data_IF_125431447135
#
_entry.id   IF_125431447135
#
_cell.length_a   1.000
_cell.length_b   1.000
_cell.length_c   1.000
_cell.angle_alpha   90.00
_cell.angle_beta   90.00
_cell.angle_gamma   90.00
#
_symmetry.space_group_name_H-M   'P 1'
#
loop_
_entity.id
_entity.type
_entity.pdbx_description
1 polymer ?
#
# COMPACT_ATOMS: atom_id res chain seq x y z
N UNK A 1 10.18 -10.51 -63.86
CA UNK A 1 10.47 -9.70 -62.88
C UNK A 1 9.66 -8.71 -61.96
N UNK A 2 8.27 -7.97 -62.31
CA UNK A 2 7.92 -7.11 -62.14
C UNK A 2 6.96 -7.32 -60.77
N UNK A 3 6.04 -8.90 -61.05
CA UNK A 3 5.51 -9.34 -59.79
C UNK A 3 6.22 -9.73 -58.62
N UNK A 4 7.75 -9.92 -58.49
CA UNK A 4 8.52 -10.12 -57.21
C UNK A 4 8.61 -8.66 -56.46
N UNK A 5 9.10 -7.62 -57.42
CA UNK A 5 8.94 -6.47 -56.81
C UNK A 5 7.91 -5.45 -56.15
N UNK A 6 6.70 -6.11 -56.70
CA UNK A 6 5.30 -5.21 -56.11
C UNK A 6 4.64 -6.45 -54.57
N UNK A 7 5.46 -7.51 -54.49
CA UNK A 7 5.19 -7.98 -53.30
C UNK A 7 6.23 -7.81 -52.77
N UNK A 8 7.60 -7.28 -52.40
CA UNK A 8 8.50 -6.40 -52.10
C UNK A 8 7.94 -5.23 -51.63
N UNK A 9 7.61 -4.52 -51.99
CA UNK A 9 6.48 -3.47 -51.93
C UNK A 9 5.93 -3.29 -50.88
N UNK A 10 5.04 -4.02 -50.99
CA UNK A 10 3.29 -4.18 -50.24
C UNK A 10 4.00 -4.72 -48.87
N UNK A 11 4.90 -5.69 -48.84
CA UNK A 11 5.74 -6.01 -47.09
C UNK A 11 5.95 -5.15 -46.76
N UNK A 12 6.99 -4.02 -47.52
CA UNK A 12 7.59 -2.89 -46.47
C UNK A 12 6.36 -2.02 -46.34
N UNK A 13 5.29 -1.53 -47.47
CA UNK A 13 4.12 -1.11 -46.41
C UNK A 13 3.75 -1.80 -45.45
N UNK A 14 3.59 -2.79 -45.32
CA UNK A 14 2.48 -3.84 -44.25
C UNK A 14 3.90 -3.56 -42.84
N UNK A 15 5.18 -3.24 -42.90
CA UNK A 15 5.98 -3.17 -41.80
C UNK A 15 6.12 -1.80 -41.58
N UNK A 16 5.86 -0.59 -42.14
CA UNK A 16 5.80 0.51 -42.03
C UNK A 16 4.45 1.34 -41.24
N UNK A 17 3.35 0.18 -41.37
CA UNK A 17 2.17 0.19 -40.38
C UNK A 17 2.20 -0.08 -39.43
N UNK A 18 3.26 -0.63 -38.89
CA UNK A 18 3.27 -0.71 -37.28
C UNK A 18 3.23 0.62 -36.12
N UNK A 19 1.78 0.76 -36.50
CA UNK A 19 1.12 2.05 -34.74
C UNK A 19 2.33 2.42 -34.04
N UNK A 20 2.99 3.04 -33.96
CA UNK A 20 3.79 3.84 -32.58
C UNK A 20 2.69 3.67 -31.64
N UNK A 21 3.16 3.00 -30.09
CA UNK A 21 2.20 3.13 -29.43
C UNK A 21 1.79 4.50 -29.43
N UNK A 22 0.13 4.80 -29.38
CA UNK A 22 -0.28 6.27 -28.93
C UNK A 22 0.09 6.90 -27.49
N UNK A 23 1.25 7.89 -27.85
CA UNK A 23 1.11 8.71 -27.12
C UNK A 23 0.31 8.78 -25.86
N UNK A 24 -0.21 8.85 -25.05
CA UNK A 24 -1.72 9.36 -23.99
C UNK A 24 -1.21 10.71 -23.59
N UNK A 25 -2.77 11.17 -24.16
CA UNK A 25 -2.11 12.62 -23.49
C UNK A 25 -3.37 12.95 -22.15
N UNK A 26 -2.82 13.47 -21.26
CA UNK A 26 -3.47 14.18 -19.88
C UNK A 26 -4.55 14.94 -20.35
N UNK A 27 -5.96 15.11 -20.17
CA UNK A 27 -6.92 15.85 -20.08
C UNK A 27 -6.97 16.24 -18.85
N UNK A 28 -7.66 17.37 -18.38
CA UNK A 28 -8.60 18.21 -17.51
C UNK A 28 -10.49 18.20 -17.65
N UNK A 29 -10.48 17.89 -16.46
CA UNK A 29 -11.94 18.13 -16.14
C UNK A 29 -12.15 18.23 -15.18
N UNK A 30 -13.58 18.94 -14.94
CA UNK A 30 -14.02 18.96 -13.66
C UNK A 30 -15.28 18.15 -13.46
N UNK A 31 -15.87 18.19 -11.61
CA UNK A 31 -16.49 17.46 -11.30
C UNK A 31 -17.29 17.76 -9.77
N UNK A 32 -18.45 17.98 -9.70
CA UNK A 32 -18.81 18.51 -8.09
C UNK A 32 -17.46 19.49 -7.36
N UNK A 33 -16.66 20.66 -7.78
CA UNK A 33 -15.93 21.47 -7.42
C UNK A 33 -14.66 20.62 -7.63
N UNK A 34 -14.17 19.42 -7.90
CA UNK A 34 -12.81 18.73 -7.80
C UNK A 34 -12.43 18.74 -9.25
N UNK A 35 -11.39 19.55 -9.99
CA UNK A 35 -10.34 19.33 -10.82
C UNK A 35 -9.38 17.26 -10.92
N UNK A 36 -9.64 17.03 -12.28
CA UNK A 36 -9.23 15.81 -12.29
C UNK A 36 -8.81 15.85 -13.61
N UNK A 37 -7.52 14.53 -13.88
CA UNK A 37 -7.24 14.03 -15.37
C UNK A 37 -7.90 12.87 -15.86
N UNK A 38 -8.06 12.97 -16.82
CA UNK A 38 -8.38 11.61 -17.75
C UNK A 38 -7.61 11.94 -19.06
N UNK A 39 -7.41 10.14 -19.55
CA UNK A 39 -7.35 9.82 -20.96
C UNK A 39 -8.29 9.86 -21.87
N UNK A 40 -8.53 10.16 -23.21
CA UNK A 40 -9.66 9.82 -24.17
C UNK A 40 -9.96 8.66 -24.45
N UNK A 41 -10.47 8.06 -24.83
CA UNK A 41 -10.99 6.49 -25.21
C UNK A 41 -10.63 5.69 -24.17
N UNK A 42 -9.91 5.93 -22.69
CA UNK A 42 -9.69 4.80 -22.01
C UNK A 42 -11.15 4.11 -21.41
N UNK A 43 -10.56 2.85 -21.60
CA UNK A 43 -12.36 1.71 -22.03
C UNK A 43 -12.11 1.69 -19.95
N UNK A 44 -11.37 2.12 -18.98
CA UNK A 44 -12.03 2.29 -17.87
C UNK A 44 -12.64 3.73 -17.56
N UNK A 45 -12.25 4.64 -18.27
CA UNK A 45 -12.79 5.84 -17.81
C UNK A 45 -12.36 6.69 -16.34
N UNK A 46 -11.04 6.13 -16.37
CA UNK A 46 -10.29 6.01 -14.78
C UNK A 46 -10.50 7.97 -15.02
N UNK A 47 -10.50 8.72 -13.54
CA UNK A 47 -10.59 10.02 -13.33
C UNK A 47 -9.15 9.76 -12.23
N UNK A 48 -8.42 11.08 -12.26
CA UNK A 48 -7.17 10.68 -11.73
C UNK A 48 -6.72 12.12 -11.37
N UNK A 49 -6.99 11.83 -10.03
CA UNK A 49 -7.66 13.10 -9.01
C UNK A 49 -6.06 13.08 -7.90
N UNK A 50 -5.78 14.52 -7.64
CA UNK A 50 -4.50 15.11 -6.96
C UNK A 50 -4.97 15.91 -5.79
N UNK A 51 -4.66 15.32 -4.48
CA UNK A 51 -5.54 15.87 -3.41
C UNK A 51 -4.40 17.07 -2.51
N UNK A 52 -4.59 17.79 -1.77
CA UNK A 52 -3.69 18.73 -1.23
C UNK A 52 -2.44 18.33 -0.89
N UNK A 53 -2.70 17.04 -0.64
CA UNK A 53 -1.29 16.08 0.76
C UNK A 53 -0.73 15.31 -0.48
N UNK A 54 -0.65 15.84 -2.10
CA UNK A 54 -0.01 15.01 -3.23
C UNK A 54 -0.27 13.71 -3.33
N UNK A 55 -1.23 13.47 -2.55
CA UNK A 55 -2.05 12.11 -2.53
C UNK A 55 -2.33 11.58 -4.15
N UNK A 56 -2.42 11.08 -5.35
CA UNK A 56 -3.25 10.44 -6.36
C UNK A 56 -4.20 9.71 -6.00
N UNK A 57 -5.26 9.96 -6.59
CA UNK A 57 -6.46 9.08 -6.35
C UNK A 57 -6.68 8.53 -7.83
N UNK A 58 -6.86 7.29 -8.34
CA UNK A 58 -7.23 6.85 -9.60
C UNK A 58 -8.87 5.89 -9.18
N UNK A 59 -9.31 6.59 -10.01
CA UNK A 59 -10.94 6.11 -9.52
C UNK A 59 -11.62 5.69 -11.10
N UNK A 60 -12.20 4.27 -11.31
CA UNK A 60 -13.04 3.78 -12.63
C UNK A 60 -14.17 3.27 -11.53
N UNK A 61 -15.24 3.73 -12.55
CA UNK A 61 -16.69 3.77 -11.85
C UNK A 61 -17.06 2.27 -12.85
N UNK A 62 -17.36 1.35 -12.11
CA UNK A 62 -17.68 -0.22 -12.69
C UNK A 62 -19.16 -0.09 -12.32
N UNK A 63 -20.15 -0.27 -13.31
CA UNK A 63 -21.58 -0.52 -12.86
C UNK A 63 -22.34 -1.88 -13.00
N UNK A 64 -21.63 -3.14 -13.11
CA UNK A 64 -21.70 -4.33 -13.43
C UNK A 64 -21.59 -5.11 -11.83
N UNK A 65 -21.12 -4.24 -11.21
CA UNK A 65 -21.28 -4.86 -9.81
C UNK A 65 -21.34 -3.69 -8.60
N UNK A 66 -22.40 -3.94 -7.16
CA UNK A 66 -22.12 -3.03 -6.21
C UNK A 66 -21.58 -3.21 -5.51
N UNK A 67 -19.82 -3.41 -5.33
CA UNK A 67 -18.95 -3.15 -4.93
C UNK A 67 -18.17 -2.47 -4.85
N UNK A 68 -17.14 -1.96 -3.74
CA UNK A 68 -16.34 -0.88 -4.11
C UNK A 68 -14.54 -1.89 -3.55
N UNK A 69 -13.65 -1.58 -4.71
CA UNK A 69 -12.52 -1.83 -4.23
C UNK A 69 -11.79 -1.11 -4.01
N UNK A 70 -10.47 -0.90 -3.36
CA UNK A 70 -9.52 0.01 -2.89
C UNK A 70 -8.26 -0.32 -2.86
N UNK A 71 -7.19 0.18 -3.39
CA UNK A 71 -5.53 -0.51 -2.91
C UNK A 71 -4.98 1.11 -2.61
N UNK A 72 -4.19 0.43 -1.91
CA UNK A 72 -3.28 1.66 -1.33
C UNK A 72 -1.71 1.64 -1.79
N UNK A 73 -1.28 2.17 -2.50
CA UNK A 73 -0.03 1.96 -3.17
C UNK A 73 1.09 2.80 -2.44
N UNK A 74 2.22 2.67 -1.82
CA UNK A 74 3.18 2.76 -1.23
C UNK A 74 4.28 3.03 -1.87
N UNK A 75 5.14 4.17 -2.42
CA UNK A 75 6.20 4.34 -3.27
C UNK A 75 7.74 3.72 -2.27
N UNK A 76 7.58 2.74 -1.68
CA UNK A 76 8.54 2.10 -0.74
C UNK A 76 8.37 0.72 -0.62
N UNK A 77 9.25 -0.17 0.00
CA UNK A 77 9.71 -1.73 0.09
C UNK A 77 10.80 -1.86 0.94
N UNK A 78 11.35 -3.10 0.28
CA UNK A 78 12.63 -3.89 1.16
C UNK A 78 13.46 -3.33 0.01
N UNK A 79 13.31 -3.13 -0.82
CA UNK A 79 14.40 -2.41 -1.12
C UNK A 79 14.83 -0.78 -0.71
N UNK A 80 14.41 -0.26 -0.20
CA UNK A 80 14.75 0.97 0.66
C UNK A 80 14.72 0.71 2.01
N UNK A 81 14.84 -0.61 2.90
CA UNK A 81 15.50 -1.26 3.65
C UNK A 81 16.70 -0.49 4.48
N UNK A 82 17.04 0.01 5.63
CA UNK A 82 18.55 0.23 5.70
C UNK A 82 19.79 -1.33 5.90
N UNK A 83 20.76 -1.59 5.60
CA UNK A 83 21.69 -2.48 5.56
C UNK A 83 21.58 -3.34 6.45
N UNK A 84 21.44 -2.40 7.70
CA UNK A 84 21.62 -2.93 9.30
C UNK A 84 20.20 -3.92 9.15
N UNK A 85 18.90 -3.46 8.94
CA UNK A 85 17.75 -3.94 9.22
C UNK A 85 16.92 -4.19 8.05
N UNK A 86 17.48 -5.89 7.70
CA UNK A 86 16.55 -6.38 6.53
C UNK A 86 15.04 -6.80 7.22
N UNK A 87 14.49 -6.04 6.62
CA UNK A 87 12.50 -6.77 6.79
C UNK A 87 11.93 -5.73 7.59
N UNK A 88 12.13 -4.53 7.15
CA UNK A 88 11.50 -3.83 7.79
C UNK A 88 10.35 -3.20 7.05
N UNK A 89 10.71 -3.39 5.88
CA UNK A 89 9.47 -2.94 5.29
C UNK A 89 8.12 -3.94 5.31
N UNK A 90 8.77 -5.08 5.40
CA UNK A 90 7.71 -6.29 5.73
C UNK A 90 7.16 -6.00 6.19
N UNK A 91 7.93 -5.78 8.02
CA UNK A 91 7.64 -5.74 9.19
C UNK A 91 6.35 -4.45 9.49
N UNK A 92 6.75 -3.48 9.06
CA UNK A 92 5.85 -2.05 9.02
C UNK A 92 4.50 -2.90 7.99
N UNK A 93 4.45 -3.64 7.27
CA UNK A 93 3.07 -4.00 6.78
C UNK A 93 2.46 -5.05 7.73
N UNK A 94 2.78 -5.93 8.36
CA UNK A 94 2.32 -6.39 9.03
C UNK A 94 1.70 -5.64 10.27
N UNK A 95 2.19 -4.58 11.17
CA UNK A 95 2.15 -3.57 12.08
C UNK A 95 1.11 -2.92 11.42
N UNK A 96 0.99 -2.39 10.04
CA UNK A 96 -0.35 -1.26 10.07
C UNK A 96 -1.67 -2.19 9.74
N UNK A 97 -2.22 -3.82 9.79
CA UNK A 97 -3.00 -3.91 10.10
C UNK A 97 -2.97 -4.42 11.77
N UNK A 98 -2.58 -3.94 13.12
CA UNK A 98 -2.50 -3.90 14.20
C UNK A 98 -3.34 -3.41 15.04
N UNK A 99 -3.81 -1.84 13.80
CA UNK A 99 -4.66 -0.97 14.48
C UNK A 99 -4.08 0.48 14.75
N UNK A 100 -5.00 1.66 15.13
CA UNK A 100 -4.51 3.00 15.22
C UNK A 100 -5.09 3.46 16.51
N UNK A 101 -4.40 5.10 16.40
CA UNK A 101 -5.55 5.06 17.79
C UNK A 101 -6.98 5.38 17.71
N UNK A 102 -7.52 5.35 16.26
CA UNK A 102 -8.92 5.43 16.65
C UNK A 102 -9.71 4.17 16.21
N UNK A 103 -8.61 2.77 15.54
CA UNK A 103 -9.60 1.27 14.93
C UNK A 103 -8.45 0.81 15.72
N UNK A 104 -8.97 -0.69 15.90
CA UNK A 104 -8.40 -1.76 16.51
C UNK A 104 -8.30 -1.87 18.14
N UNK A 105 -8.73 -0.76 18.54
CA UNK A 105 -8.62 -0.87 20.32
C UNK A 105 -9.96 -0.76 20.94
N UNK A 106 -10.54 -1.23 21.91
CA UNK A 106 -11.17 -0.43 23.30
C UNK A 106 -11.03 0.90 23.84
N UNK A 107 -9.72 1.05 24.02
CA UNK A 107 -9.24 2.07 24.89
C UNK A 107 -7.86 2.40 24.85
N UNK A 108 -8.03 3.16 23.72
CA UNK A 108 -6.34 3.76 22.90
C UNK A 108 -5.67 4.49 23.88
N UNK A 109 -6.31 5.22 25.23
CA UNK A 109 -5.49 5.94 26.21
C UNK A 109 -4.98 5.29 27.80
N UNK A 110 -5.76 3.81 27.45
CA UNK A 110 -4.42 2.24 28.05
C UNK A 110 -4.20 1.71 27.32
N UNK A 111 -4.55 1.26 26.25
CA UNK A 111 -3.39 0.66 25.66
C UNK A 111 -2.01 1.26 24.84
N UNK A 112 -2.20 2.11 24.73
CA UNK A 112 -0.69 3.42 24.50
C UNK A 112 0.60 3.00 25.67
N UNK A 113 -0.27 3.28 26.99
CA UNK A 113 0.82 2.92 28.09
C UNK A 113 1.42 1.88 28.11
N UNK A 114 0.39 0.86 28.17
CA UNK A 114 0.53 -0.65 27.52
C UNK A 114 1.98 -1.10 26.75
N UNK A 115 1.60 -0.63 25.50
CA UNK A 115 2.26 -0.77 24.24
C UNK A 115 3.75 0.11 24.36
N UNK A 116 3.69 1.24 25.04
CA UNK A 116 5.03 2.40 25.44
C UNK A 116 6.26 1.31 26.35
N UNK A 117 5.31 0.75 27.14
CA UNK A 117 6.02 -0.32 28.04
C UNK A 117 6.74 -1.42 27.40
N UNK A 118 5.70 -2.01 26.94
CA UNK A 118 6.19 -3.37 25.82
C UNK A 118 7.66 -2.61 24.81
N UNK A 119 7.61 -1.51 24.39
CA UNK A 119 8.69 -1.15 23.82
C UNK A 119 9.49 -0.89 24.63
N UNK A 120 9.79 0.37 25.73
CA UNK A 120 10.54 0.14 26.36
C UNK A 120 11.69 -1.39 27.23
N UNK A 121 10.45 -2.33 27.30
CA UNK A 121 10.72 -3.47 27.99
C UNK A 121 11.59 -4.41 26.70
N UNK A 122 11.02 -4.49 25.76
CA UNK A 122 11.84 -4.87 24.37
C UNK A 122 13.49 -3.90 24.38
N UNK A 123 13.24 -3.00 24.46
CA UNK A 123 14.49 -1.72 23.92
C UNK A 123 15.95 -2.84 25.26
N UNK A 124 15.04 -2.81 26.81
CA UNK A 124 16.32 -3.32 27.72
C UNK A 124 16.87 -5.10 27.65
N UNK A 125 15.54 -5.74 26.92
CA UNK A 125 15.18 -7.15 26.66
C UNK A 125 16.66 -7.19 25.76
N UNK A 126 16.98 -6.30 24.62
CA UNK A 126 18.32 -6.24 23.54
C UNK A 126 19.23 -6.14 23.88
N UNK A 127 19.42 -5.51 25.36
CA UNK A 127 20.58 -5.78 26.29
C UNK A 127 20.88 -6.42 27.24
N UNK A 128 20.37 -7.62 27.27
CA UNK A 128 20.65 -8.91 28.16
C UNK A 128 21.64 -9.47 27.02
N UNK A 129 22.42 -10.34 28.07
CA UNK A 129 23.45 -11.60 27.18
C UNK A 129 23.18 -12.77 27.99
N UNK A 130 22.92 -12.70 29.27
CA UNK A 130 22.75 -13.73 30.39
C UNK A 130 21.48 -14.77 29.61
N UNK A 131 21.64 -15.76 29.58
CA UNK A 131 20.46 -16.62 28.81
C UNK A 131 18.96 -16.77 29.79
N UNK A 132 19.66 -16.70 30.91
CA UNK A 132 18.46 -17.12 32.38
C UNK A 132 17.74 -15.24 32.49
N UNK A 133 18.24 -14.65 32.66
CA UNK A 133 17.92 -13.65 32.50
C UNK A 133 16.60 -13.33 31.48
N UNK A 134 17.22 -13.38 30.42
CA UNK A 134 16.72 -12.97 29.17
C UNK A 134 15.26 -13.69 29.04
N UNK A 135 15.03 -15.27 29.32
CA UNK A 135 14.17 -15.72 29.32
C UNK A 135 13.02 -15.50 30.71
N UNK A 136 13.44 -15.25 32.03
CA UNK A 136 12.57 -14.55 32.98
C UNK A 136 12.32 -13.19 32.51
N UNK A 137 13.09 -12.05 32.02
CA UNK A 137 12.39 -10.47 31.73
C UNK A 137 11.55 -11.32 30.42
N UNK A 138 11.72 -12.14 29.34
CA UNK A 138 10.91 -11.94 28.35
C UNK A 138 9.44 -12.44 28.72
N UNK A 139 9.10 -13.44 30.13
CA UNK A 139 7.95 -13.70 30.85
C UNK A 139 7.12 -12.65 31.40
N UNK A 140 7.77 -11.51 31.54
CA UNK A 140 7.15 -10.18 31.63
C UNK A 140 6.55 -9.40 30.98
N UNK A 141 7.54 -9.51 29.82
CA UNK A 141 6.89 -8.67 28.76
C UNK A 141 6.21 -9.66 28.09
N UNK A 142 5.43 -10.95 27.97
CA UNK A 142 4.57 -11.73 27.84
C UNK A 142 3.27 -11.29 28.81
N UNK A 143 3.87 -11.19 30.15
CA UNK A 143 2.59 -10.70 30.69
C UNK A 143 1.92 -9.18 30.63
N UNK A 144 2.90 -8.21 30.23
CA UNK A 144 2.25 -7.22 30.04
C UNK A 144 1.53 -6.71 28.54
N UNK A 145 2.10 -7.48 27.69
CA UNK A 145 1.90 -8.04 26.47
C UNK A 145 -0.22 -8.70 26.31
N UNK A 146 0.13 -9.37 27.01
CA UNK A 146 -1.13 -10.32 27.50
C UNK A 146 -2.28 -9.48 28.07
N UNK A 147 -1.88 -8.26 28.71
CA UNK A 147 -2.87 -7.35 29.42
C UNK A 147 -2.80 -6.33 28.28
N UNK A 148 -2.12 -5.70 27.88
CA UNK A 148 -2.87 -5.10 26.16
C UNK A 148 -3.55 -5.65 25.18
N UNK A 149 -2.98 -7.11 24.67
CA UNK A 149 -4.29 -7.51 24.09
C UNK A 149 -5.48 -7.75 24.05
N UNK A 150 -5.87 -7.42 25.67
CA UNK A 150 -6.96 -7.73 26.28
C UNK A 150 -8.06 -6.01 26.00
N UNK A 151 -7.03 -5.17 25.44
CA UNK A 151 -7.75 -3.87 24.71
C UNK A 151 -8.07 -3.53 23.09
N UNK A 152 -6.71 -4.41 22.84
CA UNK A 152 -6.56 -4.67 21.15
C UNK A 152 -8.03 -5.66 20.50
N UNK A 153 -8.92 -4.91 19.34
CA UNK A 153 -10.04 -5.06 18.95
C UNK A 153 -9.12 -5.95 17.42
N UNK A 154 -8.76 -7.24 17.12
CA UNK A 154 -8.17 -7.91 16.72
C UNK A 154 -9.27 -8.12 14.82
N UNK A 155 -8.94 -7.40 14.14
CA UNK A 155 -9.13 -7.54 12.93
C UNK A 155 -10.73 -6.98 12.60
N UNK A 156 -10.55 -5.24 13.57
CA UNK A 156 -11.54 -4.71 13.59
C UNK A 156 -12.18 -4.48 11.92
N UNK A 157 -11.27 -4.03 10.91
CA UNK A 157 -11.84 -3.39 9.50
C UNK A 157 -12.49 -4.37 8.72
N UNK A 158 -12.43 -5.83 9.42
CA UNK A 158 -13.18 -7.17 9.00
C UNK A 158 -14.87 -7.16 8.99
N UNK A 159 -15.27 -6.09 10.47
CA UNK A 159 -16.55 -6.34 10.38
C UNK A 159 -17.11 -5.01 9.86
N UNK A 160 -16.71 -3.68 9.31
CA UNK A 160 -16.90 -3.09 8.77
C UNK A 160 -17.71 -3.32 7.32
#
# INVERSE_FOLDING_TARGET
>A
MKKRSALLLVCIILLAACSKPAKYELKKGESNGYSYEYVENDPLNVRIYTLKNGLKVYMSKYDAAPRIQTQIAVKAGGKNDPATNTGLAHYLEHIMFKGTADFGTLDWAKESVLLDSIEHMFTHYGQLTDSVQRADYYKQIDQVSNEAAKLAIANEYDKM
#
